data_IF_244287993242
#
_entry.id   IF_244287993242
#
_cell.length_a   1.000
_cell.length_b   1.000
_cell.length_c   1.000
_cell.angle_alpha   90.00
_cell.angle_beta   90.00
_cell.angle_gamma   90.00
#
_symmetry.space_group_name_H-M   'P 1'
#
loop_
_entity.id
_entity.type
_entity.pdbx_description
1 polymer ?
#
# COMPACT_ATOMS: atom_id res chain seq x y z
N UNK A 1 -34.22 63.84 3.91
CA UNK A 1 -33.61 62.66 4.39
C UNK A 1 -34.12 61.73 3.89
N UNK A 2 -32.52 60.98 3.48
CA UNK A 2 -33.11 59.18 2.77
C UNK A 2 -32.89 57.98 3.93
N UNK A 3 -34.39 57.92 4.06
CA UNK A 3 -34.71 56.71 5.10
C UNK A 3 -34.64 55.41 4.28
N UNK A 4 -34.71 55.09 2.88
CA UNK A 4 -34.83 53.91 2.10
C UNK A 4 -33.33 53.30 2.02
N UNK A 5 -32.28 54.06 1.82
CA UNK A 5 -30.96 53.79 1.34
C UNK A 5 -30.33 52.93 2.44
N UNK A 6 -30.56 53.68 3.46
CA UNK A 6 -30.02 52.39 4.83
C UNK A 6 -30.44 51.35 5.40
N UNK A 7 -32.03 50.58 4.92
CA UNK A 7 -32.81 49.85 4.97
C UNK A 7 -32.09 48.60 3.50
N UNK A 8 -31.62 49.27 2.68
CA UNK A 8 -31.05 48.22 2.05
C UNK A 8 -29.76 47.39 2.05
N UNK A 9 -29.43 48.73 2.38
CA UNK A 9 -27.17 48.51 2.92
C UNK A 9 -27.19 47.33 4.21
N UNK A 10 -28.43 47.78 4.99
CA UNK A 10 -28.25 46.63 6.36
C UNK A 10 -28.68 45.00 5.79
N UNK A 11 -29.80 45.04 5.18
CA UNK A 11 -29.97 43.63 4.33
C UNK A 11 -29.06 42.73 3.59
N UNK A 12 -28.16 43.64 3.08
CA UNK A 12 -27.41 43.09 2.14
C UNK A 12 -25.70 42.82 3.07
N UNK A 13 -25.63 43.28 4.22
CA UNK A 13 -24.93 42.61 4.89
C UNK A 13 -25.02 41.28 5.30
N UNK A 14 -26.25 41.37 5.94
CA UNK A 14 -26.47 40.19 6.66
C UNK A 14 -26.59 38.81 5.75
N UNK A 15 -27.22 39.12 4.44
CA UNK A 15 -26.92 38.01 3.31
C UNK A 15 -26.14 37.58 3.28
N UNK A 16 -24.96 38.31 2.87
CA UNK A 16 -22.86 38.42 2.74
C UNK A 16 -22.46 37.27 4.02
N UNK A 17 -22.60 37.79 5.41
CA UNK A 17 -22.68 36.93 6.71
C UNK A 17 -23.09 35.83 6.47
N UNK A 18 -24.30 35.51 6.69
CA UNK A 18 -24.81 34.24 6.12
C UNK A 18 -24.03 32.97 5.17
N UNK A 19 -23.92 33.80 3.78
CA UNK A 19 -23.23 32.84 2.77
C UNK A 19 -21.83 32.47 3.31
N UNK A 20 -20.93 33.72 3.67
CA UNK A 20 -19.58 33.16 4.24
C UNK A 20 -20.02 31.74 5.35
N UNK A 21 -20.55 31.93 6.38
CA UNK A 21 -20.94 31.06 6.54
C UNK A 21 -21.45 29.65 6.67
N UNK A 22 -22.06 29.41 5.95
CA UNK A 22 -22.75 28.32 4.65
C UNK A 22 -21.24 27.43 4.23
N UNK A 23 -20.62 28.58 3.46
CA UNK A 23 -19.30 27.98 2.91
C UNK A 23 -18.36 27.85 3.94
N UNK A 24 -18.00 27.63 4.58
CA UNK A 24 -17.11 27.68 5.99
C UNK A 24 -18.07 26.10 6.43
N UNK A 25 -19.21 25.91 6.62
CA UNK A 25 -19.66 24.66 6.55
C UNK A 25 -19.08 23.62 5.67
N UNK A 26 -19.10 23.88 4.06
CA UNK A 26 -19.12 23.02 2.91
C UNK A 26 -17.62 22.44 3.17
N UNK A 27 -16.48 22.97 4.02
CA UNK A 27 -15.46 22.95 3.31
C UNK A 27 -14.79 22.09 5.07
N UNK A 28 -15.97 21.55 5.81
CA UNK A 28 -15.41 21.20 6.89
C UNK A 28 -15.58 19.78 6.90
N UNK A 29 -16.01 18.84 5.87
CA UNK A 29 -16.69 17.89 5.82
C UNK A 29 -15.69 16.82 4.27
N UNK A 30 -13.94 17.09 4.42
CA UNK A 30 -13.54 15.85 4.16
C UNK A 30 -12.83 15.39 4.97
N UNK A 31 -13.39 14.45 5.98
CA UNK A 31 -12.97 13.36 6.51
C UNK A 31 -12.36 12.33 5.37
N UNK A 32 -11.61 13.30 4.60
CA UNK A 32 -10.44 12.05 3.95
C UNK A 32 -9.32 11.68 4.98
N UNK A 33 -10.25 10.42 5.99
CA UNK A 33 -9.19 9.52 5.96
C UNK A 33 -8.63 8.82 4.39
N UNK A 34 -7.30 9.24 4.79
CA UNK A 34 -6.39 8.55 3.46
C UNK A 34 -7.16 6.92 3.41
N UNK A 35 -7.89 6.71 3.01
CA UNK A 35 -8.05 5.01 2.72
C UNK A 35 -6.56 4.60 1.90
N UNK A 36 -5.81 4.23 2.87
CA UNK A 36 -4.07 3.55 1.96
C UNK A 36 -4.53 2.93 1.19
N UNK A 37 -4.61 2.58 -0.24
CA UNK A 37 -5.11 1.01 -0.71
C UNK A 37 -4.52 0.38 -0.13
N UNK A 38 -3.74 0.04 0.65
CA UNK A 38 -2.99 -1.23 1.29
C UNK A 38 -4.81 -1.45 2.29
N UNK A 39 -5.20 -0.54 2.56
CA UNK A 39 -6.52 -1.16 3.76
C UNK A 39 -7.55 -2.10 3.20
N UNK A 40 -7.02 -2.86 2.99
CA UNK A 40 -7.49 -3.86 2.66
C UNK A 40 -8.62 -4.50 3.94
N UNK A 41 -10.05 -4.23 3.81
CA UNK A 41 -10.96 -4.48 4.68
C UNK A 41 -10.61 -5.43 5.95
N UNK A 42 -9.69 -5.44 7.16
CA UNK A 42 -10.31 -6.23 8.34
C UNK A 42 -9.76 -7.88 8.00
N UNK A 43 -9.72 -8.61 7.11
CA UNK A 43 -9.51 -9.93 7.38
C UNK A 43 -8.06 -10.66 7.67
N UNK A 44 -7.63 -9.54 6.93
CA UNK A 44 -6.26 -10.05 6.60
C UNK A 44 -4.64 -9.35 7.66
N UNK A 45 -4.02 -10.00 8.03
CA UNK A 45 -2.65 -9.79 8.38
C UNK A 45 -1.97 -10.01 7.73
N UNK A 46 -1.53 -8.38 7.59
CA UNK A 46 -0.27 -8.11 6.33
C UNK A 46 0.92 -7.63 7.00
N UNK A 47 1.78 -8.29 6.11
CA UNK A 47 3.20 -7.85 6.58
C UNK A 47 4.38 -7.90 5.67
N UNK A 48 4.96 -6.87 5.80
CA UNK A 48 6.03 -6.87 4.75
C UNK A 48 7.59 -7.52 5.06
N UNK A 49 7.64 -7.84 3.91
CA UNK A 49 8.75 -9.46 3.74
C UNK A 49 10.62 -8.61 2.84
N UNK A 50 11.26 -8.20 4.35
CA UNK A 50 12.26 -7.30 3.03
C UNK A 50 13.57 -8.22 2.98
N UNK A 51 13.95 -8.24 1.67
CA UNK A 51 15.10 -9.05 1.58
C UNK A 51 16.23 -8.45 0.45
N UNK A 52 17.39 -8.61 0.51
CA UNK A 52 18.82 -8.57 -0.48
C UNK A 52 18.83 -9.16 -1.32
N UNK A 53 18.38 -8.87 -2.50
CA UNK A 53 18.74 -10.14 -3.31
C UNK A 53 19.96 -10.53 -3.62
N UNK A 54 21.33 -10.06 -3.35
CA UNK A 54 22.47 -10.83 -2.99
C UNK A 54 22.65 -11.06 -2.31
N UNK A 55 21.94 -11.55 -0.88
CA UNK A 55 22.25 -11.87 0.25
C UNK A 55 20.50 -12.32 0.69
N UNK A 56 20.46 -13.72 0.28
CA UNK A 56 19.03 -14.08 1.12
C UNK A 56 19.28 -14.71 1.93
N UNK A 57 20.26 -14.55 3.40
CA UNK A 57 20.63 -15.22 4.19
C UNK A 57 19.36 -15.16 5.15
N UNK A 58 18.79 -14.26 5.35
CA UNK A 58 17.76 -13.62 6.72
C UNK A 58 16.81 -12.26 5.65
N UNK A 59 16.03 -12.64 6.32
CA UNK A 59 14.21 -12.47 6.21
C UNK A 59 14.13 -10.78 6.89
N UNK A 60 13.97 -9.95 7.20
CA UNK A 60 13.19 -8.79 7.69
C UNK A 60 11.98 -9.15 7.58
N UNK A 61 11.04 -9.05 8.78
CA UNK A 61 9.65 -9.21 8.60
C UNK A 61 9.04 -7.94 9.62
N UNK A 62 8.25 -7.32 8.57
CA UNK A 62 7.43 -6.20 9.70
C UNK A 62 5.91 -6.71 9.25
N UNK A 63 5.22 -6.41 10.59
CA UNK A 63 3.81 -6.32 10.44
C UNK A 63 3.32 -4.77 10.30
N UNK A 64 1.69 -4.93 9.56
CA UNK A 64 0.96 -3.74 9.38
C UNK A 64 0.13 -3.33 10.90
N UNK A 65 0.47 -2.51 11.77
CA UNK A 65 0.00 -2.09 12.53
C UNK A 65 -1.18 -0.79 12.71
N UNK A 66 -2.03 -0.38 12.51
CA UNK A 66 -2.71 0.97 12.26
C UNK A 66 -2.25 1.95 11.64
N UNK A 67 -1.66 1.11 10.45
CA UNK A 67 -1.11 2.07 9.37
C UNK A 67 0.36 2.65 9.52
N UNK A 68 0.88 1.63 10.31
CA UNK A 68 2.61 1.50 10.48
C UNK A 68 2.90 0.51 10.47
N UNK A 69 4.40 0.47 9.90
CA UNK A 69 5.02 -0.98 9.72
C UNK A 69 6.26 -0.88 11.37
N UNK A 70 5.91 -2.53 12.02
CA UNK A 70 6.14 -2.57 13.04
C UNK A 70 6.92 -3.72 12.93
N UNK A 71 8.52 -3.70 13.69
CA UNK A 71 9.70 -4.64 13.68
C UNK A 71 8.79 -6.14 14.32
N UNK A 72 8.88 -6.86 13.27
CA UNK A 72 7.75 -8.42 13.82
C UNK A 72 8.91 -9.39 14.17
N UNK A 73 9.48 -9.49 13.09
CA UNK A 73 11.11 -10.72 13.28
C UNK A 73 11.62 -10.57 12.33
N UNK A 74 12.88 -11.15 12.36
CA UNK A 74 14.00 -11.88 11.93
C UNK A 74 14.14 -12.74 11.40
N UNK A 75 14.10 -13.37 10.49
CA UNK A 75 14.15 -14.90 10.44
C UNK A 75 15.43 -15.55 9.34
N UNK A 76 15.52 -16.35 9.47
CA UNK A 76 16.43 -16.80 8.68
C UNK A 76 15.46 -17.64 7.22
N UNK A 77 15.98 -17.31 6.22
CA UNK A 77 15.74 -17.76 5.33
C UNK A 77 15.50 -19.38 5.02
N UNK A 78 14.47 -19.66 4.64
CA UNK A 78 14.51 -21.20 4.33
C UNK A 78 12.84 -21.97 5.03
N UNK A 79 12.83 -23.21 4.85
CA UNK A 79 11.65 -23.82 5.31
C UNK A 79 10.98 -24.00 6.94
N UNK A 80 11.77 -23.69 7.51
CA UNK A 80 11.88 -23.33 9.10
C UNK A 80 10.99 -21.95 9.36
N UNK A 81 11.25 -21.02 8.66
CA UNK A 81 11.19 -19.55 8.97
C UNK A 81 9.70 -19.40 8.63
N UNK A 82 8.97 -18.11 8.94
CA UNK A 82 7.65 -17.79 8.33
C UNK A 82 7.65 -17.81 6.91
N UNK A 83 8.37 -17.40 6.09
CA UNK A 83 8.36 -16.96 4.69
C UNK A 83 9.43 -17.60 4.41
N UNK A 84 9.90 -17.99 2.84
CA UNK A 84 10.85 -18.16 1.87
C UNK A 84 10.75 -17.42 0.73
N UNK A 85 12.60 -16.83 0.30
CA UNK A 85 12.37 -16.32 -1.15
C UNK A 85 13.59 -17.12 -1.24
N UNK A 86 13.29 -17.53 -2.81
CA UNK A 86 14.21 -18.18 -3.78
C UNK A 86 14.45 -17.44 -4.79
N UNK A 87 15.38 -17.00 -5.40
CA UNK A 87 16.10 -16.80 -6.38
C UNK A 87 16.46 -17.77 -7.24
N UNK A 88 15.82 -18.32 -8.43
CA UNK A 88 16.80 -19.48 -9.11
C UNK A 88 16.16 -19.47 -10.75
N UNK A 89 17.22 -19.99 -11.76
CA UNK A 89 16.85 -19.81 -13.31
C UNK A 89 15.72 -19.14 -13.47
N UNK A 90 16.40 -17.42 -13.16
CA UNK A 90 15.10 -16.54 -13.81
C UNK A 90 14.22 -16.11 -13.16
N UNK A 91 13.71 -17.01 -12.00
CA UNK A 91 12.23 -16.58 -11.27
C UNK A 91 12.75 -16.18 -9.87
N UNK A 92 11.38 -15.07 -9.25
CA UNK A 92 11.96 -15.10 -7.55
C UNK A 92 10.55 -15.53 -7.54
N UNK A 93 10.52 -16.75 -6.43
CA UNK A 93 9.18 -17.60 -5.78
C UNK A 93 9.25 -17.10 -4.37
N UNK A 94 8.37 -16.80 -4.12
CA UNK A 94 8.01 -16.68 -2.81
C UNK A 94 6.90 -17.72 -1.99
N UNK A 95 7.27 -18.36 -1.11
CA UNK A 95 6.31 -19.62 -0.06
C UNK A 95 6.23 -19.41 0.93
N UNK A 96 5.03 -19.41 1.69
CA UNK A 96 4.38 -19.09 3.30
C UNK A 96 4.66 -20.51 3.50
N UNK A 97 5.10 -20.84 4.69
CA UNK A 97 5.24 -21.97 5.42
C UNK A 97 4.55 -21.85 6.23
N UNK A 98 3.71 -21.35 6.91
CA UNK A 98 2.77 -21.28 8.20
C UNK A 98 1.29 -21.20 8.02
N UNK A 99 0.88 -20.44 7.23
CA UNK A 99 -0.21 -19.60 6.91
C UNK A 99 -0.92 -19.70 5.50
N UNK A 100 -1.97 -19.77 5.13
CA UNK A 100 -2.56 -19.65 3.99
C UNK A 100 -3.03 -17.65 3.68
N UNK A 101 -2.17 -17.71 2.54
CA UNK A 101 -2.11 -16.35 1.85
C UNK A 101 -2.77 -15.83 0.81
N UNK A 102 -3.61 -14.68 0.39
CA UNK A 102 -4.19 -13.68 -0.86
C UNK A 102 -2.87 -13.58 -1.68
N UNK A 103 -2.73 -13.67 -2.77
CA UNK A 103 -1.66 -13.23 -3.74
C UNK A 103 -0.47 -11.82 -3.39
N UNK A 104 0.73 -12.33 -3.12
CA UNK A 104 1.30 -11.22 -2.92
C UNK A 104 1.73 -9.83 -3.73
N UNK A 105 2.21 -8.86 -3.35
CA UNK A 105 2.35 -7.68 -3.91
C UNK A 105 3.88 -7.10 -3.88
N UNK A 106 4.64 -7.07 -5.05
CA UNK A 106 5.62 -7.48 -5.16
C UNK A 106 6.28 -5.10 -4.92
N UNK A 107 6.09 -4.92 -3.81
CA UNK A 107 5.96 -3.42 -3.67
C UNK A 107 7.38 -2.68 -4.41
N UNK A 108 8.72 -3.06 -4.21
CA UNK A 108 9.51 -2.52 -4.76
C UNK A 108 9.70 -2.45 -6.40
N UNK A 109 9.12 -3.30 -7.04
CA UNK A 109 8.86 -3.50 -8.40
C UNK A 109 7.92 -2.40 -8.63
N UNK A 110 6.58 -2.36 -8.12
CA UNK A 110 5.32 -1.71 -8.78
C UNK A 110 6.43 -0.09 -8.45
N UNK A 111 7.06 0.59 -7.06
CA UNK A 111 7.43 1.88 -7.39
C UNK A 111 7.99 2.24 -7.91
N UNK A 112 9.28 1.18 -8.94
CA UNK A 112 9.72 1.44 -9.66
C UNK A 112 9.09 1.23 -10.62
N UNK A 113 8.09 1.02 -11.16
CA UNK A 113 7.50 0.87 -12.66
C UNK A 113 6.74 2.32 -12.41
N UNK A 114 6.02 2.55 -11.37
CA UNK A 114 5.09 3.99 -11.58
C UNK A 114 6.38 5.38 -11.80
N UNK A 115 7.68 5.03 -11.51
CA UNK A 115 8.35 6.11 -11.24
C UNK A 115 9.10 6.25 -12.60
N UNK A 116 9.52 5.16 -13.01
CA UNK A 116 10.52 4.94 -14.37
C UNK A 116 9.55 4.77 -15.30
N UNK A 117 8.59 3.69 -15.22
CA UNK A 117 7.72 3.00 -16.52
C UNK A 117 6.52 3.56 -16.70
N UNK A 118 6.33 4.71 -16.28
CA UNK A 118 4.75 5.94 -16.14
C UNK A 118 3.77 5.03 -15.70
N UNK A 119 3.57 3.79 -14.75
CA UNK A 119 2.38 3.48 -14.61
C UNK A 119 1.49 4.05 -13.25
N UNK A 120 0.03 4.20 -13.21
CA UNK A 120 -0.63 4.54 -12.42
C UNK A 120 -1.10 3.80 -11.14
N UNK A 121 -1.48 4.77 -10.43
CA UNK A 121 -2.47 3.75 -9.14
C UNK A 121 -3.40 2.88 -10.08
N UNK A 122 -4.35 3.30 -11.32
CA UNK A 122 -5.35 2.66 -11.55
C UNK A 122 -5.43 1.63 -12.62
N UNK A 123 -3.69 1.48 -12.74
CA UNK A 123 -3.51 0.20 -13.66
C UNK A 123 -3.42 -1.17 -12.44
N UNK A 124 -4.38 -2.22 -13.14
CA UNK A 124 -3.81 -3.19 -11.68
C UNK A 124 -2.75 -4.18 -12.59
N UNK A 125 -2.26 -4.45 -11.18
CA UNK A 125 -0.67 -5.50 -11.57
C UNK A 125 -0.52 -6.71 -10.57
N UNK A 126 -1.38 -7.65 -10.72
CA UNK A 126 -0.61 -8.76 -10.13
C UNK A 126 0.32 -9.48 -10.92
N UNK A 127 1.70 -9.47 -10.67
CA UNK A 127 2.18 -9.76 -11.28
C UNK A 127 3.12 -11.21 -10.72
N UNK A 128 2.49 -11.68 -9.96
CA UNK A 128 2.64 -13.10 -9.57
C UNK A 128 1.92 -13.70 -10.04
N UNK A 129 2.61 -14.92 -10.72
CA UNK A 129 1.94 -16.18 -10.96
C UNK A 129 1.81 -17.29 -9.37
N UNK A 130 0.45 -17.63 -9.72
CA UNK A 130 -0.12 -18.89 -8.58
C UNK A 130 0.62 -20.23 -8.68
N UNK A 131 1.47 -20.70 -8.24
CA UNK A 131 1.84 -22.23 -8.31
C UNK A 131 1.22 -23.04 -7.36
N UNK A 132 0.91 -22.57 -5.96
CA UNK A 132 -0.03 -23.57 -5.21
C UNK A 132 -0.83 -22.17 -4.35
N UNK A 133 -2.14 -22.37 -4.57
CA UNK A 133 -3.01 -21.02 -4.34
C UNK A 133 -2.71 -20.97 -2.80
N UNK A 134 -2.64 -20.20 -2.32
CA UNK A 134 -2.19 -20.22 -0.88
C UNK A 134 -1.03 -20.18 -0.05
N UNK A 135 -0.11 -20.52 -1.01
CA UNK A 135 1.27 -21.42 -0.62
C UNK A 135 2.57 -21.02 -1.22
N UNK A 136 2.47 -20.66 -2.56
CA UNK A 136 3.40 -20.59 -3.71
C UNK A 136 3.06 -19.56 -4.26
N UNK A 137 4.18 -18.59 -4.83
CA UNK A 137 3.81 -17.77 -5.59
C UNK A 137 5.50 -17.00 -6.31
N UNK A 138 5.33 -16.78 -7.68
CA UNK A 138 6.46 -16.47 -8.66
C UNK A 138 6.09 -15.08 -9.41
N UNK A 139 7.39 -14.70 -9.82
CA UNK A 139 8.10 -13.87 -11.03
C UNK A 139 8.93 -14.08 -11.89
N UNK A 140 8.25 -14.06 -13.00
CA UNK A 140 9.28 -14.45 -14.22
C UNK A 140 10.65 -12.81 -13.66
N UNK A 141 12.01 -12.54 -13.77
CA UNK A 141 12.50 -11.87 -13.58
C UNK A 141 12.89 -11.42 -14.56
N UNK A 142 12.71 -12.11 -15.94
CA UNK A 142 13.02 -11.33 -17.58
C UNK A 142 11.90 -9.91 -17.51
N UNK A 143 10.84 -10.39 -17.09
CA UNK A 143 9.62 -9.14 -17.23
C UNK A 143 9.62 -8.30 -16.34
N UNK A 144 10.35 -8.75 -14.60
CA UNK A 144 9.78 -8.00 -13.70
C UNK A 144 10.94 -8.08 -13.23
N UNK A 145 12.52 -7.36 -13.38
CA UNK A 145 13.98 -7.70 -13.01
C UNK A 145 14.10 -7.21 -11.53
N UNK A 146 14.46 -7.54 -10.93
CA UNK A 146 15.39 -7.12 -9.89
C UNK A 146 15.81 -5.73 -10.27
N UNK A 147 15.67 -5.02 -9.17
CA UNK A 147 16.28 -3.49 -8.53
C UNK A 147 17.42 -3.39 -7.82
N UNK A 148 18.83 -3.38 -8.99
CA UNK A 148 20.12 -2.85 -8.74
C UNK A 148 20.04 -2.21 -7.70
N UNK A 149 20.80 -2.68 -6.17
CA UNK A 149 21.58 -1.91 -4.96
C UNK A 149 20.15 -1.32 -3.95
N UNK A 150 19.04 -1.98 -4.36
CA UNK A 150 18.32 -1.61 -3.66
C UNK A 150 17.77 -2.68 -2.73
N UNK A 151 17.15 -2.57 -1.41
CA UNK A 151 16.32 -3.87 -0.69
C UNK A 151 15.08 -3.98 -1.70
N UNK A 152 14.32 -5.38 -1.00
CA UNK A 152 12.99 -5.63 -1.59
C UNK A 152 11.97 -5.98 -1.20
N UNK A 153 10.97 -5.20 -1.18
CA UNK A 153 9.84 -5.66 -0.44
C UNK A 153 8.73 -6.34 -1.21
N UNK A 154 8.40 -7.47 -0.54
CA UNK A 154 6.94 -8.20 -0.71
C UNK A 154 6.30 -8.16 0.39
N UNK A 155 4.71 -7.65 0.19
CA UNK A 155 3.89 -7.34 0.60
C UNK A 155 3.32 -8.82 1.02
N UNK A 156 2.61 -9.37 2.16
CA UNK A 156 2.03 -10.83 2.19
C UNK A 156 0.94 -10.44 3.39
N UNK A 157 -0.24 -10.97 2.82
CA UNK A 157 -1.64 -10.77 3.27
C UNK A 157 -1.99 -12.22 4.04
N UNK A 158 -2.15 -12.54 4.83
CA UNK A 158 -2.29 -13.27 5.67
C UNK A 158 -3.59 -13.67 5.77
N UNK A 159 -4.19 -14.56 5.66
CA UNK A 159 -5.62 -15.08 5.53
C UNK A 159 -5.24 -15.81 7.46
N UNK A 160 -6.90 -14.75 8.25
CA UNK A 160 -7.13 -15.09 9.42
C UNK A 160 -7.99 -16.73 9.45
#
# INVERSE_FOLDING_TARGET
MNFSTNFLQFKSQIIIKILIAMLAISLGSCTGGMTNPDSYTRNHAVYAVDFNPHNLTELQISKMDEGKWVDYDTSKNGKSGRYTIEIENGFLTVISNKNKMDVPTYQTWLDYARQELGYTVQDEYDIFTVIEEGFIYEIDLEEHPLIEGEEHRILMYEQN
#
